data_IF_046565434324
#
_entry.id   IF_046565434324
#
_cell.length_a   1.000
_cell.length_b   1.000
_cell.length_c   1.000
_cell.angle_alpha   90.00
_cell.angle_beta   90.00
_cell.angle_gamma   90.00
#
_symmetry.space_group_name_H-M   'P 1'
#
loop_
_entity.id
_entity.type
_entity.pdbx_description
1 polymer ?
#
# COMPACT_ATOMS: atom_id res chain seq x y z
N UNK A 1 -1.11 4.14 12.89
CA UNK A 1 -1.10 3.57 11.89
C UNK A 1 -2.37 2.32 11.90
N UNK A 2 -3.06 2.00 11.07
CA UNK A 2 -3.66 0.65 11.19
C UNK A 2 -2.74 -0.53 10.84
N UNK A 3 -2.75 -1.77 10.90
CA UNK A 3 -2.22 -2.63 10.48
C UNK A 3 -3.33 -3.52 9.35
N UNK A 4 -3.23 -3.34 8.30
CA UNK A 4 -3.79 -4.38 6.77
C UNK A 4 -3.55 -5.56 7.43
N UNK A 5 -5.00 -6.48 7.36
CA UNK A 5 -4.94 -7.82 7.57
C UNK A 5 -4.33 -8.49 5.93
N UNK A 6 -3.64 -9.48 5.59
CA UNK A 6 -3.05 -10.12 4.32
C UNK A 6 -4.50 -10.98 4.18
N UNK A 7 -4.86 -11.00 3.03
CA UNK A 7 -5.44 -12.02 2.40
C UNK A 7 -5.14 -12.97 1.48
N UNK A 8 -5.00 -14.20 1.27
CA UNK A 8 -4.78 -15.15 0.58
C UNK A 8 -5.47 -15.26 -0.37
N UNK A 9 -4.84 -15.74 -1.81
CA UNK A 9 -5.66 -15.65 -3.13
C UNK A 9 -5.44 -17.04 -3.10
N UNK A 10 -6.53 -17.77 -3.29
CA UNK A 10 -6.24 -19.99 -3.29
C UNK A 10 -6.88 -20.31 -4.43
N UNK A 11 -6.16 -21.28 -4.91
CA UNK A 11 -6.58 -22.13 -6.62
C UNK A 11 -8.04 -21.91 -6.99
N UNK A 12 -9.16 -21.98 -6.00
CA UNK A 12 -10.27 -22.01 -5.86
C UNK A 12 -11.06 -20.30 -6.02
N UNK A 13 -9.91 -19.80 -6.60
CA UNK A 13 -10.83 -17.92 -6.44
C UNK A 13 -11.45 -17.03 -5.12
N UNK A 14 -10.75 -16.40 -4.55
CA UNK A 14 -10.84 -15.52 -4.01
C UNK A 14 -10.99 -14.07 -3.82
N UNK A 15 -12.29 -13.52 -3.76
CA UNK A 15 -12.42 -12.27 -3.49
C UNK A 15 -11.87 -11.33 -2.22
N UNK A 16 -10.82 -10.22 -2.18
CA UNK A 16 -10.60 -9.60 -1.20
C UNK A 16 -11.40 -9.04 -0.79
N UNK A 17 -11.67 -9.06 0.56
CA UNK A 17 -12.24 -7.88 1.70
C UNK A 17 -11.33 -6.39 1.56
N UNK A 18 -11.66 -5.43 1.11
CA UNK A 18 -11.99 -3.98 1.43
C UNK A 18 -12.01 -3.52 2.49
N UNK A 19 -11.31 -2.79 2.96
CA UNK A 19 -11.06 -2.04 4.36
C UNK A 19 -11.48 -0.47 3.64
N UNK A 20 -11.56 0.58 4.80
CA UNK A 20 -11.06 1.99 4.37
C UNK A 20 -10.08 2.00 4.61
N UNK A 21 -9.20 3.16 3.82
CA UNK A 21 -7.90 3.49 3.62
C UNK A 21 -7.51 4.12 4.97
N UNK A 22 -6.37 3.96 5.74
CA UNK A 22 -6.21 5.32 6.78
C UNK A 22 -5.23 6.51 6.17
N UNK A 23 -4.50 7.28 6.65
CA UNK A 23 -3.52 8.46 6.22
C UNK A 23 -2.48 7.87 6.41
N UNK A 24 -2.09 6.97 6.71
CA UNK A 24 -0.82 5.99 7.13
C UNK A 24 -1.15 4.33 7.69
N UNK A 25 -1.19 3.61 6.94
CA UNK A 25 -1.34 2.04 7.07
C UNK A 25 0.03 1.10 7.19
N UNK A 26 -0.21 0.09 7.64
CA UNK A 26 1.18 -0.93 7.16
C UNK A 26 0.49 -2.15 6.31
N UNK A 27 1.18 -2.43 5.89
CA UNK A 27 1.05 -3.51 5.20
C UNK A 27 2.38 -4.87 5.09
N UNK A 28 1.90 -6.01 5.21
CA UNK A 28 3.22 -7.06 5.15
C UNK A 28 3.73 -7.14 4.12
N UNK A 29 5.31 -7.46 4.15
CA UNK A 29 5.73 -7.70 2.82
C UNK A 29 5.93 -9.55 2.92
N UNK A 30 5.71 -9.87 1.97
CA UNK A 30 5.59 -11.17 1.38
C UNK A 30 7.52 -11.54 1.27
N UNK A 31 7.33 -12.62 1.59
CA UNK A 31 8.94 -13.56 0.89
C UNK A 31 9.02 -13.34 -0.55
N UNK A 32 8.94 -12.50 -1.27
CA UNK A 32 9.30 -11.97 -2.87
C UNK A 32 8.18 -11.23 -3.49
N UNK A 33 7.69 -11.47 -4.53
CA UNK A 33 7.07 -10.38 -5.52
C UNK A 33 5.28 -11.16 -5.68
N UNK A 34 5.26 -11.95 -4.05
CA UNK A 34 3.43 -12.47 -4.32
C UNK A 34 2.77 -12.04 -3.45
N UNK A 35 3.25 -10.79 -2.95
CA UNK A 35 2.63 -9.79 -2.16
C UNK A 35 1.75 -8.45 -2.85
N UNK A 36 0.44 -8.18 -2.89
CA UNK A 36 0.44 -7.14 -3.36
C UNK A 36 -0.52 -6.07 -2.56
N UNK A 37 -0.91 -4.46 -2.60
CA UNK A 37 -1.72 -3.62 -1.75
C UNK A 37 -2.31 -2.99 -3.56
N UNK A 38 -3.85 -2.94 -2.75
CA UNK A 38 -4.87 -3.08 -4.01
C UNK A 38 -5.40 -1.97 -3.55
N UNK A 39 -5.11 -0.24 -3.94
CA UNK A 39 -6.10 0.56 -3.54
C UNK A 39 -6.89 0.69 -4.88
N UNK A 40 -8.45 1.58 -4.06
CA UNK A 40 -9.35 1.80 -4.72
C UNK A 40 -10.08 3.10 -4.27
N UNK A 41 -10.51 3.99 -5.55
CA UNK A 41 -10.83 5.12 -5.03
C UNK A 41 -12.07 5.78 -5.72
N UNK A 42 -13.16 5.77 -5.17
CA UNK A 42 -14.20 6.25 -5.26
C UNK A 42 -14.77 8.01 -5.08
N UNK A 43 -13.82 8.44 -4.23
CA UNK A 43 -13.72 10.00 -4.39
C UNK A 43 -14.28 10.41 -5.60
N UNK A 44 -14.64 11.87 -5.93
CA UNK A 44 -13.94 12.85 -6.52
C UNK A 44 -12.41 13.10 -7.52
N UNK A 45 -11.62 13.51 -6.11
CA UNK A 45 -10.61 13.99 -6.04
C UNK A 45 -9.37 12.83 -6.37
N UNK A 46 -8.57 12.41 -6.99
CA UNK A 46 -7.42 11.86 -7.33
C UNK A 46 -6.67 12.43 -6.06
N UNK A 47 -6.10 10.83 -5.94
CA UNK A 47 -4.64 10.63 -4.32
C UNK A 47 -3.64 9.92 -4.98
N UNK A 48 -2.90 10.41 -4.34
CA UNK A 48 -1.48 10.05 -4.35
C UNK A 48 -1.24 9.27 -3.42
N UNK A 49 -0.74 7.53 -3.51
CA UNK A 49 -0.64 6.69 -2.55
C UNK A 49 1.46 6.86 -2.90
N UNK A 50 2.15 6.20 -2.01
CA UNK A 50 3.40 6.68 -1.13
C UNK A 50 3.60 4.90 -0.40
N UNK A 51 4.53 4.72 -1.35
CA UNK A 51 5.08 4.04 0.08
C UNK A 51 6.67 4.23 1.18
N UNK A 52 7.15 3.56 2.16
CA UNK A 52 8.31 4.41 3.02
C UNK A 52 9.09 3.49 2.24
N UNK A 53 10.02 4.41 2.11
CA UNK A 53 11.78 3.37 1.29
C UNK A 53 12.50 3.70 2.69
N UNK A 54 12.68 2.90 3.51
CA UNK A 54 13.85 2.82 4.52
C UNK A 54 15.55 3.40 4.16
N UNK A 55 16.20 4.20 4.75
CA UNK A 55 17.23 4.57 4.00
C UNK A 55 17.69 5.78 3.51
N UNK A 56 18.76 6.52 3.61
CA UNK A 56 19.03 7.58 3.37
C UNK A 56 20.23 7.74 1.83
N UNK A 57 20.01 8.52 1.18
CA UNK A 57 21.07 8.90 0.06
C UNK A 57 22.27 9.01 0.71
N UNK A 58 23.66 9.45 0.22
CA UNK A 58 24.72 9.48 0.54
C UNK A 58 24.90 11.22 0.83
N UNK A 59 23.91 12.06 0.63
CA UNK A 59 23.69 13.18 0.96
C UNK A 59 22.58 13.35 2.22
N UNK A 60 22.10 12.53 2.68
CA UNK A 60 21.60 12.47 4.38
C UNK A 60 20.16 12.94 4.04
N UNK A 61 19.32 12.30 2.60
CA UNK A 61 18.12 12.61 2.30
C UNK A 61 17.38 11.28 2.26
N UNK A 62 16.21 11.09 3.39
CA UNK A 62 15.25 9.89 2.90
C UNK A 62 15.22 9.58 1.36
N UNK A 63 14.83 8.11 1.50
CA UNK A 63 14.53 7.62 -0.21
C UNK A 63 13.29 7.99 -0.10
N UNK A 64 13.09 8.46 -1.20
CA UNK A 64 11.69 8.78 -1.82
C UNK A 64 10.93 7.71 -3.00
N UNK A 65 10.04 6.65 -2.51
CA UNK A 65 9.33 6.15 -3.07
C UNK A 65 8.66 7.45 -4.37
N UNK A 66 8.09 6.91 -5.63
CA UNK A 66 7.66 7.63 -6.39
C UNK A 66 6.19 7.58 -5.87
N UNK A 67 5.32 8.80 -6.09
CA UNK A 67 4.04 9.02 -5.66
C UNK A 67 3.28 8.45 -6.91
N UNK A 68 2.34 7.40 -6.57
CA UNK A 68 1.68 6.43 -7.55
C UNK A 68 -0.08 7.27 -7.71
N UNK A 69 -0.63 7.97 -8.26
CA UNK A 69 -1.24 8.62 -8.98
C UNK A 69 -2.64 7.51 -8.79
N UNK A 70 -3.21 7.61 -7.71
CA UNK A 70 -4.79 6.83 -7.91
C UNK A 70 -5.95 7.67 -8.49
N UNK A 71 -5.98 7.75 -9.68
CA UNK A 71 -7.14 7.74 -10.43
C UNK A 71 -8.96 8.62 -9.29
N UNK A 72 -9.16 9.67 -9.68
CA UNK A 72 -10.90 9.99 -8.97
C UNK A 72 -11.85 8.79 -9.69
N UNK A 73 -12.83 8.38 -8.65
CA UNK A 73 -13.98 7.67 -8.97
C UNK A 73 -13.77 6.65 -9.45
N UNK A 74 -12.41 5.73 -10.18
CA UNK A 74 -12.55 4.33 -10.50
C UNK A 74 -11.22 4.02 -10.21
N UNK A 75 -10.13 4.75 -9.96
CA UNK A 75 -9.14 4.34 -10.41
C UNK A 75 -8.94 3.13 -9.03
N UNK A 76 -8.01 2.49 -9.75
CA UNK A 76 -7.29 1.25 -8.87
C UNK A 76 -5.85 0.85 -9.15
N UNK A 77 -4.64 0.69 -7.75
CA UNK A 77 -3.85 0.50 -8.08
C UNK A 77 -3.07 -0.57 -7.68
N UNK A 78 -2.41 -1.27 -7.54
CA UNK A 78 -1.73 -2.64 -7.66
C UNK A 78 -0.44 -2.16 -7.17
N UNK A 79 0.24 -2.37 -5.99
CA UNK A 79 1.64 -1.46 -6.37
C UNK A 79 2.08 -3.20 -4.91
N UNK A 80 3.16 -3.82 -5.98
CA UNK A 80 4.19 -4.71 -4.82
C UNK A 80 4.93 -4.65 -3.53
N UNK A 81 4.37 -5.48 -2.94
CA UNK A 81 5.16 -5.37 -1.74
C UNK A 81 6.77 -5.83 -1.72
N UNK A 82 7.39 -5.10 -2.17
CA UNK A 82 9.37 -6.19 -1.93
C UNK A 82 9.84 -5.52 -0.46
N UNK A 83 10.68 -6.59 -0.67
CA UNK A 83 12.01 -6.75 0.48
C UNK A 83 12.32 -5.51 0.70
N UNK A 84 12.40 -4.54 -0.36
CA UNK A 84 13.08 -2.98 -0.53
C UNK A 84 12.48 -2.31 0.53
N UNK A 85 11.34 -2.50 0.53
CA UNK A 85 10.68 -1.63 2.05
C UNK A 85 10.23 -2.46 3.22
N UNK A 86 10.99 -3.13 3.73
CA UNK A 86 11.83 -3.37 4.63
C UNK A 86 12.24 -2.55 6.17
N UNK A 87 11.50 -1.87 7.14
CA UNK A 87 12.29 -1.53 7.79
C UNK A 87 13.34 -1.79 8.64
N UNK A 88 13.36 -3.23 8.80
CA UNK A 88 14.66 -3.75 9.11
C UNK A 88 14.61 -3.82 10.80
N UNK A 89 13.08 -3.41 11.01
CA UNK A 89 12.81 -3.57 12.65
C UNK A 89 12.56 -4.50 13.26
N UNK A 90 12.30 -6.05 12.21
CA UNK A 90 11.57 -7.16 12.59
C UNK A 90 10.19 -7.27 12.36
N UNK A 91 10.12 -5.88 12.17
CA UNK A 91 8.19 -6.09 11.85
C UNK A 91 7.71 -7.11 10.38
N UNK A 92 8.41 -6.94 9.67
CA UNK A 92 8.38 -7.39 7.98
C UNK A 92 7.47 -6.28 7.49
N UNK A 93 6.71 -4.77 8.02
CA UNK A 93 5.83 -4.57 7.87
C UNK A 93 6.49 -3.06 6.51
N UNK A 94 5.65 -2.68 5.63
CA UNK A 94 6.00 -1.51 5.00
C UNK A 94 4.77 -0.72 5.38
N UNK A 95 5.27 0.77 5.61
CA UNK A 95 3.93 2.13 6.01
C UNK A 95 4.05 2.30 4.31
N UNK A 96 2.55 2.62 4.35
CA UNK A 96 2.14 2.99 3.23
C UNK A 96 0.95 4.70 3.64
N UNK A 97 1.03 5.82 2.80
CA UNK A 97 1.02 7.10 3.25
C UNK A 97 -0.48 7.47 1.67
N UNK A 98 -1.73 7.89 1.70
CA UNK A 98 -2.50 8.47 1.27
C UNK A 98 -2.78 9.70 1.30
N UNK A 99 -2.59 10.43 0.51
CA UNK A 99 -2.33 11.80 0.44
C UNK A 99 -3.30 12.49 -0.85
N UNK A 100 -4.51 13.71 -0.50
CA UNK A 100 -4.78 14.41 -1.62
C UNK A 100 -5.92 15.13 -0.75
N UNK A 101 -6.40 15.70 -1.58
CA UNK A 101 -7.70 17.10 -1.32
C UNK A 101 -8.94 16.29 -0.71
N UNK A 102 -9.17 16.23 0.46
CA UNK A 102 -10.27 15.65 1.17
C UNK A 102 -9.31 14.51 2.10
N UNK A 103 -7.96 14.35 1.88
CA UNK A 103 -7.95 13.31 2.80
C UNK A 103 -8.27 11.99 2.02
N UNK A 104 -7.95 10.94 3.02
CA UNK A 104 -8.36 9.34 2.78
C UNK A 104 -9.99 8.68 2.19
N UNK A 105 -10.78 10.15 2.48
CA UNK A 105 -12.17 9.86 2.32
C UNK A 105 -12.53 9.35 0.79
N UNK A 106 -13.13 8.15 0.53
CA UNK A 106 -13.65 7.42 -0.36
C UNK A 106 -12.39 6.16 -1.15
N UNK A 107 -11.31 6.33 -0.52
CA UNK A 107 -10.50 5.35 -0.84
C UNK A 107 -10.69 3.88 0.41
N UNK A 108 -10.18 2.69 -0.36
CA UNK A 108 -10.21 1.37 0.04
C UNK A 108 -8.95 1.07 -0.06
N UNK A 109 -8.56 -0.23 0.38
CA UNK A 109 -7.75 -0.86 0.25
C UNK A 109 -7.83 -2.06 1.00
N UNK A 110 -6.65 -3.19 0.38
CA UNK A 110 -6.38 -4.85 0.51
C UNK A 110 -5.07 -4.81 0.62
N UNK A 111 -4.81 -6.27 1.24
CA UNK A 111 -3.48 -6.62 0.65
C UNK A 111 -3.90 -8.23 0.44
N UNK A 112 -3.14 -8.84 -0.60
CA UNK A 112 -3.51 -9.95 -1.47
C UNK A 112 -1.79 -10.89 -1.23
N UNK A 113 -1.96 -11.56 -0.95
CA UNK A 113 -0.87 -12.46 -0.93
C UNK A 113 -1.18 -14.16 -1.54
N UNK A 114 -0.69 -14.30 -3.13
CA UNK A 114 -0.21 -15.70 -3.98
C UNK A 114 0.16 -16.74 -3.34
N UNK A 115 -0.66 -17.33 -2.55
CA UNK A 115 0.46 -18.95 -2.04
C UNK A 115 0.80 -20.12 -3.27
#
# INVERSE_FOLDING_TARGET
MAALSTHNIVNAGTKPTFVAAAASDTAEIGSGHNTFVVYRNTDSNAKTVTVTVPGQTEYGQAYTYAGLTLAATTGELWIPMRKAFDPADGSSRATLNVAGTGGVTGVTVAVVRMS
#
